data_IF_557018048925
#
_entry.id   IF_557018048925
#
_cell.length_a   1.000
_cell.length_b   1.000
_cell.length_c   1.000
_cell.angle_alpha   90.00
_cell.angle_beta   90.00
_cell.angle_gamma   90.00
#
_symmetry.space_group_name_H-M   'P 1'
#
loop_
_entity.id
_entity.type
_entity.pdbx_description
1 polymer ?
#
# COMPACT_ATOMS: atom_id res chain seq x y z
N UNK A 1 1.68 16.22 6.17
CA UNK A 1 0.84 15.48 6.01
C UNK A 1 -0.46 15.36 7.03
N UNK A 2 -1.48 15.36 6.79
CA UNK A 2 -2.39 15.52 7.43
C UNK A 2 -2.25 14.39 8.48
N UNK A 3 -2.35 13.36 8.44
CA UNK A 3 -2.03 12.03 9.19
C UNK A 3 -0.64 11.68 9.71
N UNK A 4 -0.45 11.55 10.79
CA UNK A 4 1.15 11.31 11.18
C UNK A 4 1.11 10.20 10.56
N UNK A 5 0.42 9.01 11.19
CA UNK A 5 0.83 7.57 10.63
C UNK A 5 -0.70 7.14 10.87
N UNK A 6 -0.47 6.12 9.62
CA UNK A 6 -2.48 4.92 9.46
C UNK A 6 -2.02 3.60 9.38
N UNK A 7 -2.07 2.75 10.85
CA UNK A 7 -1.93 1.79 11.46
C UNK A 7 -3.15 0.84 11.05
N UNK A 8 -2.76 -0.46 10.74
CA UNK A 8 -4.02 -1.67 10.61
C UNK A 8 -3.45 -2.66 10.62
N UNK A 9 -4.14 -4.13 10.37
CA UNK A 9 -3.81 -5.79 10.90
C UNK A 9 -4.25 -6.37 9.72
N UNK A 10 -2.86 -7.32 9.57
CA UNK A 10 -2.99 -8.17 8.16
C UNK A 10 -2.96 -9.36 8.53
N UNK A 11 -3.52 -10.38 7.83
CA UNK A 11 -3.58 -11.50 8.32
C UNK A 11 -2.15 -12.73 8.15
N UNK A 12 -1.19 -12.24 7.68
CA UNK A 12 0.22 -12.98 7.68
C UNK A 12 0.99 -12.18 7.00
N UNK A 13 2.31 -12.32 7.86
CA UNK A 13 3.51 -10.61 8.00
C UNK A 13 4.19 -11.26 6.94
N UNK A 14 4.33 -12.18 6.14
CA UNK A 14 5.23 -12.71 5.20
C UNK A 14 4.70 -12.35 4.09
N UNK A 15 3.44 -12.81 3.53
CA UNK A 15 2.76 -12.17 2.74
C UNK A 15 2.40 -10.72 2.41
N UNK A 16 2.08 -9.82 3.67
CA UNK A 16 1.39 -8.57 3.59
C UNK A 16 2.72 -8.16 3.27
N UNK A 17 4.09 -8.55 3.93
CA UNK A 17 5.30 -7.89 4.33
C UNK A 17 6.30 -7.55 2.33
N UNK A 18 5.82 -8.49 1.77
CA UNK A 18 5.84 -9.28 -0.11
C UNK A 18 5.10 -8.29 -0.19
N UNK A 19 4.13 -8.25 -0.47
CA UNK A 19 2.83 -7.44 -1.28
C UNK A 19 3.37 -5.92 -1.29
N UNK A 20 2.96 -5.56 -0.18
CA UNK A 20 3.19 -3.84 0.52
C UNK A 20 4.64 -3.30 -0.25
N UNK A 21 5.91 -4.06 0.33
CA UNK A 21 6.98 -3.65 -0.30
C UNK A 21 6.94 -3.78 -1.92
N UNK A 22 6.40 -4.79 -2.91
CA UNK A 22 6.17 -4.78 -4.20
C UNK A 22 5.24 -3.11 -4.28
N UNK A 23 4.32 -3.01 -4.78
CA UNK A 23 3.73 -2.01 -4.58
C UNK A 23 3.55 -0.72 -3.71
N UNK A 24 4.60 -0.57 -3.13
CA UNK A 24 4.55 0.96 -2.51
C UNK A 24 6.08 1.53 -2.95
N UNK A 25 6.97 0.59 -2.72
CA UNK A 25 8.36 1.21 -3.51
C UNK A 25 8.34 2.00 -4.65
N UNK A 26 7.33 1.25 -5.49
CA UNK A 26 7.22 2.41 -6.77
C UNK A 26 6.82 3.54 -6.57
N UNK A 27 6.12 4.27 -5.45
CA UNK A 27 5.40 5.49 -5.09
C UNK A 27 6.13 6.17 -3.90
N UNK A 28 7.45 6.00 -3.65
CA UNK A 28 8.80 6.16 -3.58
C UNK A 28 8.46 5.98 -1.68
N UNK A 29 8.22 5.25 -1.04
CA UNK A 29 7.69 4.82 0.26
C UNK A 29 9.33 3.46 0.61
N UNK A 30 9.63 3.80 1.54
CA UNK A 30 10.81 3.32 1.95
C UNK A 30 10.08 2.47 3.38
N UNK A 31 10.86 1.43 2.77
CA UNK A 31 10.63 0.19 4.40
C UNK A 31 11.11 1.06 5.82
N UNK A 32 10.84 1.26 6.63
CA UNK A 32 11.59 2.07 7.69
C UNK A 32 11.32 1.19 8.85
N UNK A 33 10.42 0.36 9.29
CA UNK A 33 10.05 -1.16 10.47
C UNK A 33 9.83 -2.43 9.31
N UNK A 34 11.02 -3.40 10.47
CA UNK A 34 11.04 -4.33 10.10
C UNK A 34 10.72 -5.53 11.22
N UNK A 35 10.29 -5.88 11.61
CA UNK A 35 10.15 -6.54 13.03
C UNK A 35 9.63 -7.66 13.07
N UNK A 36 10.51 -8.74 12.58
CA UNK A 36 9.51 -9.83 12.28
C UNK A 36 8.87 -10.52 13.95
N UNK A 37 9.72 -10.12 14.56
CA UNK A 37 9.08 -11.26 16.02
C UNK A 37 7.90 -10.70 16.87
N UNK A 38 7.92 -8.81 16.02
CA UNK A 38 6.70 -8.52 16.56
C UNK A 38 5.72 -8.71 15.76
N UNK A 39 6.07 -8.93 14.60
CA UNK A 39 5.01 -9.47 13.27
C UNK A 39 4.76 -7.88 12.85
N UNK A 40 5.63 -6.34 12.49
CA UNK A 40 5.46 -5.29 12.49
C UNK A 40 6.52 -5.05 11.31
N UNK A 41 5.81 -4.19 10.33
CA UNK A 41 6.24 -3.65 8.87
C UNK A 41 6.00 -2.16 8.80
N UNK A 42 6.65 -1.20 8.47
CA UNK A 42 6.13 0.04 7.85
C UNK A 42 6.66 0.55 7.25
N UNK A 43 6.20 1.79 6.33
CA UNK A 43 6.79 2.58 5.36
C UNK A 43 6.89 3.71 5.58
N UNK A 44 7.60 4.59 5.01
CA UNK A 44 7.58 6.22 5.11
C UNK A 44 8.33 6.74 4.04
N UNK A 45 7.83 8.59 3.77
CA UNK A 45 8.49 8.70 2.16
C UNK A 45 9.85 9.11 2.65
N UNK A 46 10.13 9.26 4.08
CA UNK A 46 11.45 10.20 4.45
C UNK A 46 12.03 9.03 5.38
N UNK A 47 13.53 9.30 5.17
CA UNK A 47 14.10 8.30 6.08
C UNK A 47 14.24 8.95 7.46
N UNK A 48 14.14 10.61 8.13
CA UNK A 48 14.52 10.61 9.10
C UNK A 48 13.21 11.12 9.78
N UNK A 49 11.90 10.35 9.44
CA UNK A 49 10.50 10.00 10.28
C UNK A 49 10.41 8.54 10.11
N UNK A 50 9.98 7.89 11.01
CA UNK A 50 9.18 7.10 11.39
C UNK A 50 8.47 6.55 10.43
N UNK A 51 7.51 5.06 10.44
CA UNK A 51 6.20 4.98 9.75
C UNK A 51 5.38 5.92 9.52
N UNK A 52 4.52 6.01 8.08
CA UNK A 52 3.99 6.25 7.56
C UNK A 52 2.63 6.07 7.54
N UNK A 53 2.64 4.53 7.04
CA UNK A 53 1.84 3.58 7.40
C UNK A 53 2.84 1.93 7.93
N UNK A 54 1.97 1.57 9.01
CA UNK A 54 2.07 0.89 10.08
C UNK A 54 1.50 -0.50 10.12
N UNK A 55 1.75 -1.54 9.78
CA UNK A 55 1.25 -3.05 9.63
C UNK A 55 1.64 -3.81 10.65
N UNK A 56 0.36 -4.32 11.12
CA UNK A 56 0.99 -5.51 12.32
C UNK A 56 -0.06 -6.64 12.02
N UNK A 57 0.81 -8.04 11.86
CA UNK A 57 0.25 -9.08 11.57
C UNK A 57 -0.49 -9.64 12.88
N UNK A 58 -1.99 -10.44 12.87
CA UNK A 58 -2.72 -10.77 13.66
C UNK A 58 -4.27 -10.93 12.72
N UNK A 59 -4.81 -10.76 13.76
CA UNK A 59 -6.30 -10.90 13.41
C UNK A 59 -6.58 -9.53 12.47
N UNK A 60 -6.44 -10.08 10.65
CA UNK A 60 -6.76 -8.70 9.98
C UNK A 60 -8.04 -7.95 10.56
N UNK A 61 -7.86 -6.70 10.16
CA UNK A 61 -8.80 -5.47 10.62
C UNK A 61 -10.10 -5.86 9.26
N UNK A 62 -10.76 -5.52 10.00
CA UNK A 62 -12.24 -5.50 9.52
C UNK A 62 -13.68 -4.73 10.23
N UNK A 63 -14.45 -4.50 9.41
CA UNK A 63 -14.07 -4.57 8.07
C UNK A 63 -13.08 -4.06 7.39
N UNK A 64 -13.04 -4.75 6.18
CA UNK A 64 -11.74 -4.38 5.39
C UNK A 64 -11.41 -2.72 5.17
N UNK A 65 -10.06 -2.43 4.80
CA UNK A 65 -9.85 -1.10 4.92
C UNK A 65 -9.94 -0.55 3.12
N UNK A 66 -9.94 0.29 3.00
CA UNK A 66 -9.65 1.30 1.99
C UNK A 66 -8.98 2.32 2.29
N UNK A 67 -7.77 2.48 1.84
CA UNK A 67 -6.82 3.29 1.97
C UNK A 67 -6.36 3.94 0.32
N UNK A 68 -6.26 5.05 -0.09
CA UNK A 68 -5.53 5.78 -1.28
C UNK A 68 -4.37 6.46 -1.16
N UNK A 69 -3.36 6.12 -1.97
CA UNK A 69 -1.62 6.73 -1.85
C UNK A 69 -2.07 7.47 -2.85
N UNK A 70 -1.00 8.91 -2.93
CA UNK A 70 -1.35 9.94 -3.79
C UNK A 70 0.76 9.56 -4.54
N UNK A 71 0.24 9.28 -5.77
CA UNK A 71 1.62 9.17 -7.09
C UNK A 71 1.82 11.05 -7.28
N UNK A 72 3.21 10.90 -7.66
CA UNK A 72 3.79 11.81 -8.41
C UNK A 72 3.60 11.75 -9.87
N UNK A 73 3.18 10.35 -10.30
CA UNK A 73 2.78 10.43 -11.78
C UNK A 73 1.64 9.37 -12.31
N UNK A 74 1.61 9.51 -13.52
CA UNK A 74 0.82 8.15 -13.95
C UNK A 74 2.11 6.78 -14.18
N UNK A 75 2.78 6.95 -14.29
CA UNK A 75 4.08 6.20 -14.17
C UNK A 75 3.91 5.17 -12.82
N UNK A 76 3.87 6.04 -11.84
CA UNK A 76 4.03 5.53 -10.34
C UNK A 76 2.89 4.66 -10.27
N UNK A 77 1.41 5.67 -11.02
CA UNK A 77 0.53 4.46 -10.63
C UNK A 77 0.44 3.16 -11.44
N UNK A 78 0.89 2.84 -11.97
CA UNK A 78 0.94 1.91 -13.38
C UNK A 78 1.95 1.01 -12.98
N UNK A 79 3.01 1.47 -12.35
CA UNK A 79 3.83 0.34 -11.28
C UNK A 79 3.05 0.01 -9.96
N UNK A 80 3.11 0.63 -9.55
CA UNK A 80 2.01 0.23 -8.30
C UNK A 80 0.86 -0.52 -8.36
N UNK A 81 0.41 -0.92 -9.23
CA UNK A 81 -0.49 -1.32 -10.35
C UNK A 81 0.14 -2.92 -10.08
N UNK A 82 0.52 -3.02 -11.27
CA UNK A 82 1.40 -3.77 -12.40
C UNK A 82 2.29 -4.85 -11.17
N UNK A 83 3.47 -4.16 -9.93
CA UNK A 83 3.68 -5.04 -8.83
C UNK A 83 3.05 -5.27 -8.09
N UNK A 84 2.00 -4.56 -7.65
CA UNK A 84 0.90 -5.33 -6.75
C UNK A 84 0.21 -6.87 -7.26
N UNK A 85 0.01 -6.20 -8.64
CA UNK A 85 -0.86 -7.64 -9.72
C UNK A 85 0.66 -9.04 -9.46
N UNK A 86 1.61 -8.48 -9.46
CA UNK A 86 2.67 -9.60 -9.83
C UNK A 86 3.14 -10.24 -8.15
N UNK A 87 2.55 -9.43 -7.42
CA UNK A 87 3.10 -9.82 -5.62
C UNK A 87 1.75 -10.47 -5.17
N UNK A 88 0.95 -10.60 -6.33
CA UNK A 88 -0.55 -11.86 -5.73
C UNK A 88 -1.44 -10.72 -5.43
N UNK A 89 -1.58 -9.25 -5.63
CA UNK A 89 -3.12 -8.78 -5.30
C UNK A 89 -4.01 -8.92 -6.29
N UNK A 90 -5.32 -8.52 -6.07
CA UNK A 90 -6.30 -8.92 -6.52
C UNK A 90 -6.70 -7.31 -7.51
N UNK A 91 -6.87 -7.44 -9.16
CA UNK A 91 -7.65 -6.29 -10.00
C UNK A 91 -8.80 -5.83 -8.50
N UNK A 92 -8.95 -4.75 -8.67
CA UNK A 92 -10.06 -4.18 -8.32
C UNK A 92 -10.38 -2.83 -9.00
N UNK A 93 -9.46 -2.92 -10.29
CA UNK A 93 -9.70 -1.62 -11.30
C UNK A 93 -8.35 -1.25 -11.80
N UNK A 94 -8.46 -1.62 -13.35
CA UNK A 94 -7.09 -1.27 -13.87
C UNK A 94 -6.88 0.43 -13.95
N UNK A 95 -5.14 0.41 -14.19
CA UNK A 95 -5.12 2.08 -14.35
C UNK A 95 -5.53 2.29 -15.37
N UNK A 96 -6.26 3.77 -14.54
CA UNK A 96 -6.53 4.80 -16.29
C UNK A 96 -7.44 6.22 -15.40
N UNK A 97 -7.98 6.70 -16.31
CA UNK A 97 -8.76 7.73 -15.83
C UNK A 97 -10.24 7.56 -15.36
N UNK A 98 -10.19 8.35 -13.74
CA UNK A 98 -11.66 7.75 -13.46
C UNK A 98 -12.85 8.65 -13.83
N UNK A 99 -12.02 10.42 -13.57
CA UNK A 99 -12.47 11.14 -14.54
C UNK A 99 -11.52 12.61 -14.73
N UNK A 100 -11.71 13.54 -15.24
CA UNK A 100 -10.53 14.13 -15.52
C UNK A 100 -9.78 14.88 -14.72
N UNK A 101 -8.58 14.39 -14.71
CA UNK A 101 -7.55 14.94 -13.59
C UNK A 101 -7.68 13.61 -12.69
N UNK A 102 -8.22 12.60 -12.72
CA UNK A 102 -8.00 11.31 -11.49
C UNK A 102 -7.79 10.08 -12.08
N UNK A 103 -6.14 10.20 -12.33
CA UNK A 103 -6.11 8.64 -13.04
C UNK A 103 -4.84 7.85 -11.53
N UNK A 104 -6.29 6.36 -11.64
CA UNK A 104 -5.90 5.89 -10.53
C UNK A 104 -5.81 4.22 -10.84
N UNK A 105 -5.50 3.52 -10.29
CA UNK A 105 -5.86 1.75 -9.83
C UNK A 105 -5.87 1.25 -8.97
N UNK A 106 -6.74 0.51 -8.90
CA UNK A 106 -7.09 -0.30 -7.33
C UNK A 106 -6.92 -1.95 -7.28
N UNK A 107 -6.36 -2.27 -6.18
CA UNK A 107 -6.06 -3.60 -6.00
C UNK A 107 -6.72 -3.78 -4.11
N UNK A 108 -6.74 -5.77 -4.02
CA UNK A 108 -7.07 -6.01 -3.16
C UNK A 108 -5.95 -6.21 -2.28
N UNK A 109 -5.54 -6.37 -1.77
CA UNK A 109 -4.22 -7.14 -0.50
C UNK A 109 -4.90 -8.08 -0.35
N UNK A 110 -3.84 -9.08 0.55
CA UNK A 110 -3.86 -10.49 0.52
C UNK A 110 -5.31 -10.88 1.25
N UNK A 111 -5.42 -9.74 2.23
CA UNK A 111 -6.70 -9.59 3.09
C UNK A 111 -8.23 -8.80 2.59
N UNK A 112 -7.72 -8.67 1.59
CA UNK A 112 -8.66 -7.82 0.99
C UNK A 112 -9.32 -6.45 1.27
N UNK A 113 -8.11 -5.76 1.75
CA UNK A 113 -7.88 -4.31 1.51
C UNK A 113 -7.57 -3.90 0.38
N UNK A 114 -8.67 -2.78 -0.08
CA UNK A 114 -8.57 -2.11 -0.92
C UNK A 114 -7.67 -1.22 -1.21
N UNK A 115 -6.59 -1.12 -1.95
CA UNK A 115 -5.55 -0.23 -1.85
C UNK A 115 -5.23 0.59 -3.42
N UNK A 116 -5.47 2.06 -3.03
CA UNK A 116 -5.64 2.25 -4.26
C UNK A 116 -4.52 3.59 -4.88
N UNK A 117 -3.89 3.48 -5.41
CA UNK A 117 -3.28 4.79 -6.22
C UNK A 117 -3.63 5.77 -6.97
N UNK A 118 -3.49 7.13 -6.62
CA UNK A 118 -3.84 8.16 -7.63
C UNK A 118 -2.79 9.18 -7.82
N UNK A 119 -3.12 9.57 -9.06
CA UNK A 119 -2.28 10.87 -9.47
C UNK A 119 -3.57 11.86 -10.35
N UNK A 120 -3.15 13.26 -9.44
CA UNK A 120 -4.14 13.94 -9.98
C UNK A 120 -3.41 15.17 -9.52
#
# INVERSE_FOLDING_TARGET
MFFDHVEYQVGDYGKALKFYSACLIPLGFKLTTNNEKKGMFGFGLTTDKSDDLLLTAGDATKPVMHICFSAKSRAQVDEFYRHAIAAGGICNGPPGLRQPGYYAAFVFDPDGHNLEAVFR
#
